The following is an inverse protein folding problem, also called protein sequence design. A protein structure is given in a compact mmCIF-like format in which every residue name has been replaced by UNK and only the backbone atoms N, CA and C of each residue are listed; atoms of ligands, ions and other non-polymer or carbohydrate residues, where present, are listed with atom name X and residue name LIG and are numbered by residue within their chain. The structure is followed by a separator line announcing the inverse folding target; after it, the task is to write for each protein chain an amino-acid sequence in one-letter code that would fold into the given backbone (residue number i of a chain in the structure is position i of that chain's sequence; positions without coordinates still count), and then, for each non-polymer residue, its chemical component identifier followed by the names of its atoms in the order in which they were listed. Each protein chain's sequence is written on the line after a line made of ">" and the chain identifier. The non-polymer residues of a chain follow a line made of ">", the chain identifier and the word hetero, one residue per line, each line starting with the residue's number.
data_IF_090807901201
#
_entry.id   IF_090807901201
#
_cell.length_a   1.000
_cell.length_b   1.000
_cell.length_c   1.000
_cell.angle_alpha   90.00
_cell.angle_beta   90.00
_cell.angle_gamma   90.00
#
_symmetry.space_group_name_H-M   'P 1'
#
loop_
_entity.id
_entity.type
_entity.pdbx_description
1 polymer ?
#
# COMPACT_ATOMS: atom_id res chain seq x y z
N UNK A 1 3.12 2.57 -18.48
CA UNK A 1 3.21 1.62 -16.96
C UNK A 1 2.28 1.48 -16.68
N UNK A 2 0.93 2.47 -16.84
CA UNK A 2 -0.56 1.60 -16.48
C UNK A 2 -1.06 0.58 -17.07
N UNK A 3 -0.89 0.48 -18.62
CA UNK A 3 -1.34 -0.69 -19.53
C UNK A 3 -0.50 -1.56 -19.16
N UNK A 4 0.48 -1.78 -18.99
CA UNK A 4 1.59 -2.99 -18.47
C UNK A 4 1.38 -3.83 -17.55
N UNK A 5 1.00 -2.50 -16.02
CA UNK A 5 0.36 -3.30 -14.68
C UNK A 5 -0.84 -4.10 -14.98
N UNK A 6 -1.91 -3.57 -16.04
CA UNK A 6 -3.21 -3.54 -16.22
C UNK A 6 -2.96 -4.96 -16.64
N UNK A 7 -2.59 -5.05 -18.23
CA UNK A 7 -2.18 -6.44 -18.70
C UNK A 7 -1.45 -7.81 -17.86
N UNK A 8 -0.31 -7.11 -17.45
CA UNK A 8 0.04 -7.82 -16.46
C UNK A 8 -1.01 -8.65 -15.26
N UNK A 9 -1.50 -7.90 -14.65
CA UNK A 9 -2.67 -8.52 -13.52
C UNK A 9 -3.82 -8.86 -14.10
N UNK A 10 -4.16 -8.56 -15.02
CA UNK A 10 -5.82 -9.59 -15.97
C UNK A 10 -5.07 -11.17 -15.93
N UNK A 11 -4.03 -10.93 -16.54
CA UNK A 11 -3.82 -12.42 -17.38
C UNK A 11 -2.81 -13.34 -15.46
N UNK A 12 -3.01 -13.28 -14.84
CA UNK A 12 -2.80 -13.96 -13.85
C UNK A 12 -3.37 -15.04 -13.23
N UNK A 13 -2.70 -16.26 -13.26
CA UNK A 13 -3.15 -17.07 -12.63
C UNK A 13 -2.81 -17.22 -11.28
N UNK A 14 -3.81 -18.10 -10.21
CA UNK A 14 -3.61 -17.59 -8.60
C UNK A 14 -2.12 -18.12 -7.75
N UNK A 15 -1.66 -18.76 -8.61
CA UNK A 15 -0.03 -19.47 -8.42
C UNK A 15 0.86 -18.21 -8.60
N UNK A 16 0.84 -17.15 -9.15
CA UNK A 16 1.82 -16.57 -9.63
C UNK A 16 1.25 -14.68 -9.33
N UNK A 17 -0.12 -15.08 -8.62
CA UNK A 17 -0.10 -13.56 -8.01
C UNK A 17 0.73 -12.38 -7.27
N UNK A 18 1.16 -13.51 -6.25
CA UNK A 18 2.32 -13.05 -5.13
C UNK A 18 3.42 -12.00 -5.98
N UNK A 19 3.88 -12.83 -7.02
CA UNK A 19 5.01 -12.15 -7.56
C UNK A 19 4.55 -10.74 -8.39
N UNK A 20 3.46 -10.82 -9.28
CA UNK A 20 2.96 -9.80 -9.87
C UNK A 20 2.56 -8.56 -8.59
N UNK A 21 2.28 -8.83 -7.78
CA UNK A 21 2.00 -7.37 -6.80
C UNK A 21 3.10 -7.53 -6.85
N UNK A 22 4.05 -8.06 -6.32
CA UNK A 22 5.81 -7.57 -5.98
C UNK A 22 6.32 -7.01 -6.63
N UNK A 23 5.83 -7.22 -8.25
CA UNK A 23 6.49 -6.75 -9.37
C UNK A 23 5.76 -5.72 -9.69
N UNK A 24 4.67 -5.21 -9.71
CA UNK A 24 3.69 -4.40 -9.43
C UNK A 24 4.67 -3.05 -8.95
N UNK A 25 4.80 -3.26 -7.00
CA UNK A 25 5.58 -2.52 -6.50
C UNK A 25 6.83 -1.75 -6.80
N UNK A 26 7.29 -3.19 -7.75
CA UNK A 26 8.59 -2.41 -7.97
C UNK A 26 8.58 -1.19 -9.18
N UNK A 27 7.55 -1.77 -10.32
CA UNK A 27 7.81 -0.84 -11.14
C UNK A 27 7.06 0.60 -10.64
N UNK A 28 6.34 0.65 -10.00
CA UNK A 28 5.55 1.90 -9.53
C UNK A 28 6.84 2.96 -9.10
N UNK A 29 7.20 2.19 -7.69
CA UNK A 29 8.43 2.34 -6.91
C UNK A 29 9.99 2.73 -8.09
N UNK A 30 10.23 2.28 -9.04
CA UNK A 30 11.06 3.47 -9.96
C UNK A 30 10.25 4.19 -10.75
N UNK A 31 9.01 4.00 -11.16
CA UNK A 31 8.04 5.36 -12.00
C UNK A 31 7.98 6.68 -11.13
N UNK A 32 7.47 5.87 -9.90
CA UNK A 32 7.24 7.32 -8.55
C UNK A 32 8.49 7.51 -8.44
N UNK A 33 9.76 6.94 -8.12
CA UNK A 33 11.43 7.50 -7.35
C UNK A 33 10.50 7.54 -5.69
N UNK A 34 9.73 6.34 -5.53
CA UNK A 34 9.65 5.95 -4.41
C UNK A 34 10.94 4.78 -3.99
N UNK A 35 11.46 4.99 -2.62
CA UNK A 35 12.56 3.86 -2.54
C UNK A 35 11.97 2.53 -1.55
N UNK A 36 10.63 2.43 -1.15
CA UNK A 36 10.22 0.89 -0.87
C UNK A 36 8.40 1.49 -1.16
N UNK A 37 7.60 0.07 -1.00
CA UNK A 37 6.27 0.32 -0.91
C UNK A 37 6.03 -1.27 -0.62
N UNK A 38 4.61 -0.75 0.40
CA UNK A 38 4.13 -1.74 0.54
C UNK A 38 2.34 -1.96 0.55
N UNK A 39 1.89 -3.05 0.21
CA UNK A 39 0.97 -3.63 0.25
C UNK A 39 0.28 -4.23 1.74
N UNK A 40 -0.37 -3.05 2.01
CA UNK A 40 -1.23 -3.60 3.81
C UNK A 40 -2.20 -4.06 3.14
N UNK A 41 -2.99 -5.49 3.60
CA UNK A 41 -4.09 -6.07 3.41
C UNK A 41 -5.17 -6.20 4.69
N UNK A 42 -6.23 -5.70 5.27
CA UNK A 42 -7.18 -6.19 6.26
C UNK A 42 -7.88 -7.40 5.91
N UNK A 43 -7.71 -8.06 7.14
CA UNK A 43 -8.15 -9.51 6.78
C UNK A 43 -9.92 -9.23 7.37
N UNK A 44 -10.61 -9.96 6.74
CA UNK A 44 -11.95 -10.06 6.88
C UNK A 44 -12.80 -10.15 8.24
N UNK A 45 -11.75 -11.19 8.41
CA UNK A 45 -12.59 -12.04 10.23
C UNK A 45 -12.17 -11.09 10.87
N UNK A 46 -10.72 -10.52 11.01
CA UNK A 46 -10.38 -9.73 12.31
C UNK A 46 -10.30 -8.38 12.61
N UNK A 47 -10.36 -8.05 11.53
CA UNK A 47 -10.30 -6.31 11.07
C UNK A 47 -8.41 -5.90 11.68
N UNK A 48 -7.56 -7.22 11.27
CA UNK A 48 -6.13 -6.90 11.53
C UNK A 48 -5.52 -6.33 10.18
N UNK A 49 -4.65 -5.70 10.24
CA UNK A 49 -4.01 -5.80 8.84
C UNK A 49 -2.47 -6.44 8.92
N UNK A 50 -2.18 -6.81 7.64
CA UNK A 50 -0.87 -6.96 7.35
C UNK A 50 -0.22 -6.75 5.92
N UNK A 51 0.77 -6.48 6.43
CA UNK A 51 1.95 -6.46 4.99
C UNK A 51 1.77 -7.83 4.46
N UNK A 52 1.03 -8.35 3.24
CA UNK A 52 1.27 -9.07 2.22
C UNK A 52 2.67 -8.85 1.42
N UNK A 53 2.35 -7.71 0.72
CA UNK A 53 3.78 -8.00 -0.47
C UNK A 53 4.95 -6.63 -0.02
N UNK A 54 5.80 -6.39 0.23
CA UNK A 54 6.63 -4.56 0.01
C UNK A 54 7.78 -5.44 -0.85
N UNK A 55 8.47 -4.09 -1.40
CA UNK A 55 9.56 -3.72 -2.53
C UNK A 55 10.11 -2.91 -1.76
N UNK A 56 11.57 -2.82 -2.04
CA UNK A 56 12.84 -1.70 -1.86
C UNK A 56 13.66 -1.90 -3.04
N UNK A 57 13.74 -0.91 -3.24
CA UNK A 57 14.41 0.39 -4.77
C UNK A 57 16.27 -0.50 -4.23
N UNK A 58 16.98 -0.47 -2.95
CA UNK A 58 18.24 -0.97 -2.72
C UNK A 58 18.30 -1.46 -1.61
N UNK A 59 19.38 -2.26 -1.41
CA UNK A 59 19.71 -3.21 -0.30
C UNK A 59 19.79 -2.11 0.81
N UNK A 60 19.76 -1.09 0.77
CA UNK A 60 20.08 0.07 1.63
C UNK A 60 18.93 0.95 1.97
N UNK A 61 17.91 0.57 1.20
CA UNK A 61 16.32 1.37 0.91
C UNK A 61 15.72 -0.89 1.39
N UNK A 62 16.39 -1.35 2.29
CA UNK A 62 15.35 -2.24 2.38
C UNK A 62 14.21 -2.02 2.69
N UNK A 63 13.04 -2.89 2.76
CA UNK A 63 11.78 -2.39 3.06
C UNK A 63 11.47 -3.63 4.70
N UNK A 64 11.69 -2.60 5.57
CA UNK A 64 11.29 -3.09 7.08
C UNK A 64 10.09 -3.81 7.22
N UNK A 65 10.11 -4.83 7.76
CA UNK A 65 8.58 -5.55 8.43
C UNK A 65 7.99 -4.36 9.46
N UNK A 66 7.08 -4.05 9.10
CA UNK A 66 6.19 -2.68 9.64
C UNK A 66 5.56 -3.69 10.55
N UNK A 67 4.97 -3.35 11.75
CA UNK A 67 4.02 -4.27 12.71
C UNK A 67 2.63 -3.69 11.94
N UNK A 68 1.94 -4.57 12.11
CA UNK A 68 0.51 -4.14 11.41
C UNK A 68 -0.61 -3.16 12.66
N UNK A 69 0.12 -2.73 14.12
CA UNK A 69 -0.73 -2.08 15.00
C UNK A 69 -0.21 -0.76 14.59
N UNK A 70 1.79 -0.09 14.28
CA UNK A 70 2.21 0.72 14.06
C UNK A 70 1.37 1.71 12.70
N UNK A 71 1.01 0.56 12.01
CA UNK A 71 0.28 0.54 10.57
C UNK A 71 -1.07 1.56 10.51
N UNK A 72 -1.66 0.30 11.24
CA UNK A 72 -2.66 0.52 11.77
C UNK A 72 -3.24 2.42 12.69
N UNK A 73 -2.09 2.46 13.49
CA UNK A 73 -2.26 3.61 14.02
C UNK A 73 -2.04 5.28 13.40
N UNK A 74 -1.01 4.97 12.14
CA UNK A 74 -0.69 5.99 11.29
C UNK A 74 -1.75 6.32 10.47
N UNK A 75 -2.56 5.32 9.91
CA UNK A 75 -3.75 5.26 9.53
C UNK A 75 -4.77 6.15 9.77
N UNK A 76 -5.36 5.90 10.96
CA UNK A 76 -5.98 6.18 12.36
C UNK A 76 -5.62 7.62 12.55
N UNK A 77 -4.67 8.17 12.78
CA UNK A 77 -3.60 9.00 13.28
C UNK A 77 -4.02 10.29 12.06
N UNK A 78 -3.37 9.56 10.79
CA UNK A 78 -3.80 10.63 9.87
C UNK A 78 -4.89 10.92 9.24
N UNK A 79 -5.95 9.83 9.07
CA UNK A 79 -7.59 10.30 9.33
C UNK A 79 -8.48 10.77 9.76
N UNK A 80 -7.80 11.12 11.51
CA UNK A 80 -8.58 11.90 12.16
C UNK A 80 -8.86 13.36 11.50
N UNK A 81 -7.93 14.17 10.42
CA UNK A 81 -7.84 15.09 10.24
C UNK A 81 -8.95 14.88 8.60
N UNK A 82 -8.95 13.94 8.13
CA UNK A 82 -8.55 13.66 6.60
C UNK A 82 -9.68 12.09 6.17
N UNK A 83 -10.41 12.06 5.44
CA UNK A 83 -11.04 11.28 4.77
C UNK A 83 -10.55 9.48 4.61
N UNK A 84 -10.51 8.61 5.29
CA UNK A 84 -9.70 7.12 5.12
C UNK A 84 -10.33 7.00 3.64
N UNK A 85 -11.04 7.39 2.83
CA UNK A 85 -11.13 7.07 1.34
C UNK A 85 -10.35 8.03 0.61
N UNK A 86 -9.77 8.83 1.19
CA UNK A 86 -8.83 9.42 -0.28
C UNK A 86 -7.60 9.48 0.12
N UNK A 87 -6.51 9.70 -0.56
CA UNK A 87 -5.22 9.36 -0.45
C UNK A 87 -4.88 10.39 0.09
N UNK A 88 -3.68 10.06 1.03
CA UNK A 88 -2.90 10.39 1.99
C UNK A 88 -1.69 11.21 1.79
N UNK A 89 -0.92 12.06 1.70
CA UNK A 89 0.25 12.48 1.96
C UNK A 89 1.04 13.43 2.93
N UNK A 90 2.16 13.08 3.33
CA UNK A 90 3.00 13.50 3.88
C UNK A 90 4.39 14.26 3.51
N UNK A 91 4.34 15.18 2.78
CA UNK A 91 5.86 15.51 2.27
C UNK A 91 6.59 15.73 2.64
N UNK A 92 7.26 15.64 4.21
CA UNK A 92 7.85 15.76 5.45
C UNK A 92 7.27 14.89 6.72
N UNK A 93 8.18 13.69 7.13
CA UNK A 93 7.90 12.78 7.77
C UNK A 93 8.09 14.22 9.52
N UNK A 94 8.91 14.38 9.25
CA UNK A 94 9.10 15.66 11.16
C UNK A 94 7.61 16.69 11.04
N UNK A 95 6.93 16.68 10.11
CA UNK A 95 5.87 17.54 10.15
C UNK A 95 4.55 16.69 11.19
N UNK A 96 4.86 15.50 10.95
CA UNK A 96 3.95 13.86 11.46
C UNK A 96 4.24 14.93 13.23
N UNK A 97 5.24 14.87 13.84
CA UNK A 97 5.80 14.68 14.84
C UNK A 97 4.34 16.08 15.69
N UNK A 98 4.57 16.94 15.11
CA UNK A 98 3.46 18.33 15.70
C UNK A 98 2.24 17.39 15.74
N UNK A 99 1.58 16.95 14.89
CA UNK A 99 0.08 16.19 14.99
C UNK A 99 0.17 14.64 15.64
N UNK A 100 0.96 14.32 16.23
CA UNK A 100 1.04 12.86 16.62
C UNK A 100 1.25 12.99 18.47
N UNK A 101 0.14 12.98 19.28
CA UNK A 101 0.97 13.77 20.65
C UNK A 101 1.05 12.51 20.96
N UNK A 102 1.30 11.26 20.61
CA UNK A 102 1.79 10.02 21.24
C UNK A 102 3.33 9.93 21.09
N UNK A 103 3.75 10.68 19.87
CA UNK A 103 5.05 10.41 19.15
C UNK A 103 5.43 9.40 18.18
N UNK A 104 5.05 8.20 18.68
CA UNK A 104 5.63 7.06 18.14
C UNK A 104 5.59 7.00 16.51
N UNK A 105 4.25 7.63 15.80
CA UNK A 105 4.80 6.98 14.77
C UNK A 105 6.11 8.24 13.89
N UNK A 106 5.66 8.99 14.76
CA UNK A 106 6.77 9.92 13.84
C UNK A 106 8.12 8.81 14.28
N UNK A 107 8.30 8.84 15.29
CA UNK A 107 9.37 7.95 15.82
C UNK A 107 9.71 6.78 14.96
N UNK A 108 9.00 5.66 15.05
CA UNK A 108 9.00 4.89 13.97
C UNK A 108 9.43 5.36 12.44
N UNK A 109 8.64 5.93 11.69
CA UNK A 109 9.18 6.64 10.32
C UNK A 109 10.34 7.23 10.27
N UNK A 110 10.52 7.89 11.56
CA UNK A 110 12.39 8.38 11.44
C UNK A 110 13.04 7.53 11.70
N UNK A 111 13.15 6.62 12.83
CA UNK A 111 14.12 5.53 12.76
C UNK A 111 14.19 4.62 11.52
N UNK A 112 12.87 4.64 10.77
CA UNK A 112 12.70 3.78 9.41
C UNK A 112 13.72 4.61 8.16
N UNK A 113 14.06 5.87 8.83
CA UNK A 113 14.69 6.69 7.86
C UNK A 113 13.35 7.41 6.72
N UNK A 114 12.39 7.26 6.65
CA UNK A 114 11.00 7.30 5.66
C UNK A 114 11.38 9.37 5.78
N UNK A 115 11.72 9.60 4.73
CA UNK A 115 11.51 11.12 4.86
C UNK A 115 9.97 11.87 4.19
N UNK A 116 9.59 11.16 3.41
CA UNK A 116 8.58 11.35 2.83
C UNK A 116 7.42 10.00 2.52
N UNK A 117 6.01 10.20 2.24
CA UNK A 117 4.83 9.01 2.57
C UNK A 117 3.72 9.52 1.99
N UNK A 118 3.32 8.60 0.74
CA UNK A 118 2.05 8.37 -0.20
C UNK A 118 1.61 7.11 0.61
N UNK A 119 -0.18 7.24 0.92
CA UNK A 119 -0.96 6.01 1.02
C UNK A 119 -2.02 6.31 0.74
N UNK A 120 -2.47 5.26 -0.20
CA UNK A 120 -3.49 5.40 -1.20
C UNK A 120 -4.20 4.09 -0.81
N UNK A 121 -5.68 4.39 -0.44
CA UNK A 121 -6.52 3.00 0.06
C UNK A 121 -7.24 2.30 -0.94
N UNK A 122 -7.22 1.20 -0.65
CA UNK A 122 -7.65 0.34 -1.71
C UNK A 122 -9.07 -0.16 -1.53
N UNK A 123 -9.62 0.42 -2.71
CA UNK A 123 -11.29 0.39 -2.30
C UNK A 123 -11.95 -1.00 -2.63
N UNK A 124 -12.69 -2.26 -1.84
CA UNK A 124 -13.63 -2.92 -2.50
C UNK A 124 -14.86 -1.80 -2.80
N UNK A 125 -16.41 -2.66 -3.86
CA UNK A 125 -17.13 -1.74 -3.69
C UNK A 125 -17.94 -1.01 -2.91
N UNK A 126 -17.32 -1.57 -1.53
CA UNK A 126 -18.50 -1.03 -0.12
C UNK A 126 -17.38 -0.51 0.98
N UNK A 127 -16.37 -0.82 0.71
CA UNK A 127 -15.54 -0.87 1.77
C UNK A 127 -13.93 -1.14 1.46
N UNK A 128 -12.89 -0.34 2.22
CA UNK A 128 -11.29 -0.21 2.38
C UNK A 128 -11.15 -1.54 2.51
N UNK A 129 -10.67 -2.16 1.73
CA UNK A 129 -9.82 -3.79 1.73
C UNK A 129 -8.07 -3.60 2.12
N UNK A 130 -7.45 -2.88 2.21
CA UNK A 130 -6.17 -2.17 2.10
C UNK A 130 -5.44 -1.25 1.70
N UNK A 131 -4.28 -0.79 2.15
CA UNK A 131 -3.71 0.36 2.12
C UNK A 131 -2.40 -0.17 0.69
N UNK A 132 -2.17 0.91 0.19
CA UNK A 132 -1.00 0.51 -0.80
C UNK A 132 -0.09 2.22 -0.28
N UNK A 133 1.00 1.94 0.56
CA UNK A 133 2.32 2.48 1.02
C UNK A 133 3.17 2.79 -0.20
N UNK A 134 3.47 4.30 -0.35
CA UNK A 134 4.88 4.28 -1.00
C UNK A 134 5.37 5.46 -0.37
N UNK A 135 6.75 5.23 0.02
CA UNK A 135 7.84 5.97 0.84
C UNK A 135 9.11 5.95 0.06
N UNK A 136 9.99 7.42 0.58
CA UNK A 136 11.08 7.69 0.07
C UNK A 136 11.90 7.95 1.56
N UNK A 137 13.70 7.48 1.08
CA UNK A 137 14.20 7.73 2.29
C UNK A 137 15.40 8.48 1.74
N UNK A 138 16.18 8.02 0.43
CA UNK A 138 17.25 8.51 -0.12
C UNK A 138 17.20 10.07 -0.37
N UNK A 139 15.84 10.27 -1.29
CA UNK A 139 15.62 11.96 -1.53
C UNK A 139 14.06 12.43 -0.67
N UNK A 140 14.20 13.67 -0.68
CA UNK A 140 13.11 14.53 -0.65
C UNK A 140 12.38 14.26 -1.43
N UNK A 141 11.05 14.24 -1.58
CA UNK A 141 10.10 14.41 -2.06
C UNK A 141 8.43 14.66 -1.94
N UNK A 142 8.17 15.80 -2.72
CA UNK A 142 7.11 16.28 -2.51
C UNK A 142 5.87 15.06 -3.45
N UNK A 143 4.63 14.76 -2.49
CA UNK A 143 3.57 13.89 -3.47
C UNK A 143 2.71 15.26 -4.14
N UNK A 144 2.02 14.94 -4.97
CA UNK A 144 1.30 16.11 -5.56
C UNK A 144 -0.31 15.09 -6.04
N UNK A 145 -1.21 15.83 -6.35
CA UNK A 145 -2.34 15.16 -6.64
C UNK A 145 -2.21 14.50 -7.79
N UNK A 146 -1.44 15.02 -8.46
CA UNK A 146 -1.43 14.05 -9.90
C UNK A 146 -0.65 12.93 -9.77
N UNK A 147 0.27 12.37 -8.49
CA UNK A 147 0.70 11.14 -8.06
C UNK A 147 -0.43 10.54 -7.46
N UNK A 148 -0.92 11.29 -6.66
CA UNK A 148 -2.40 10.43 -6.14
C UNK A 148 -3.29 9.96 -6.72
N UNK A 149 -3.61 10.78 -8.08
CA UNK A 149 -4.69 10.16 -9.28
C UNK A 149 -4.01 9.23 -9.84
N UNK A 150 -2.70 9.41 -9.97
CA UNK A 150 -1.90 8.15 -11.12
C UNK A 150 -1.58 6.54 -10.47
N UNK A 151 -2.17 7.04 -9.03
CA UNK A 151 -1.43 5.36 -8.25
C UNK A 151 -2.99 5.44 -8.03
N UNK A 152 -4.12 6.07 -7.55
CA UNK A 152 -5.38 5.98 -7.40
C UNK A 152 -6.13 4.82 -8.28
N UNK A 153 -5.53 5.06 -9.64
CA UNK A 153 -5.98 4.46 -11.03
C UNK A 153 -5.65 3.20 -10.71
N UNK A 154 -3.98 2.81 -10.57
CA UNK A 154 -3.48 1.97 -9.91
C UNK A 154 -4.11 0.59 -8.63
N UNK A 155 -4.50 1.40 -7.76
CA UNK A 155 -4.86 0.94 -7.09
C UNK A 155 -6.78 0.46 -7.16
N UNK A 156 -7.54 0.94 -8.19
CA UNK A 156 -8.28 0.31 -8.46
C UNK A 156 -8.26 -0.86 -9.55
N UNK A 157 -7.21 -1.05 -9.98
CA UNK A 157 -6.99 -2.16 -11.07
C UNK A 157 -6.24 -3.34 -9.74
N UNK A 158 -6.09 -2.94 -8.80
CA UNK A 158 -5.46 -4.25 -7.44
C UNK A 158 -6.41 -4.38 -6.82
N UNK A 159 -7.63 -3.60 -6.87
CA UNK A 159 -9.00 -4.03 -6.00
C UNK A 159 -9.64 -4.78 -6.79
N UNK A 160 -10.06 -5.25 -8.20
CA UNK A 160 -10.31 -5.30 -9.09
C UNK A 160 -10.03 -6.81 -9.72
N UNK A 161 -8.55 -7.02 -9.17
CA UNK A 161 -7.49 -8.26 -9.39
C UNK A 161 -7.53 -8.82 -8.44
N UNK A 162 -7.76 -8.24 -7.06
CA UNK A 162 -7.64 -8.73 -5.52
C UNK A 162 -9.11 -9.39 -5.67
N UNK A 163 -10.09 -8.81 -6.08
CA UNK A 163 -11.63 -9.39 -6.31
C UNK A 163 -11.78 -10.07 -6.96
N UNK A 164 -11.24 -10.63 -8.16
CA UNK A 164 -10.95 -11.39 -8.85
C UNK A 164 -10.93 -13.07 -8.28
N UNK A 165 -9.51 -12.73 -7.57
CA UNK A 165 -8.70 -13.89 -7.48
C UNK A 165 -9.68 -15.20 -6.12
N UNK A 166 -9.91 -13.81 -5.33
CA UNK A 166 -11.04 -14.11 -4.24
C UNK A 166 -12.14 -15.02 -4.61
N UNK A 167 -13.20 -14.22 -5.38
CA UNK A 167 -14.23 -15.53 -6.31
C UNK A 167 -13.89 -16.40 -7.33
N UNK A 168 -12.51 -16.54 -7.33
CA UNK A 168 -11.81 -17.87 -8.12
C UNK A 168 -11.60 -18.80 -7.05
N UNK A 169 -10.92 -18.66 -5.95
CA UNK A 169 -11.04 -19.03 -4.56
C UNK A 169 -11.95 -19.45 -4.03
N UNK A 170 -12.80 -19.44 -3.80
CA UNK A 170 -13.78 -19.57 -3.29
C UNK A 170 -14.83 -20.58 -4.02
N UNK A 171 -14.55 -20.53 -5.51
CA UNK A 171 -15.33 -21.75 -6.58
C UNK A 171 -14.40 -22.76 -6.40
N UNK A 172 -13.13 -21.99 -6.51
CA UNK A 172 -12.25 -23.87 -6.23
C UNK A 172 -12.74 -24.22 -5.02
N UNK A 173 -12.81 -23.86 -3.63
CA UNK A 173 -12.86 -24.44 -2.42
C UNK A 173 -14.50 -25.31 -2.11
N UNK A 174 -14.89 -24.50 -2.74
CA UNK A 174 -16.90 -25.27 -2.97
C UNK A 174 -16.88 -26.09 -3.89
N UNK A 175 -16.44 -26.68 -4.84
CA UNK A 175 -15.89 -27.56 -6.06
C UNK A 175 -14.80 -28.58 -5.37
N UNK A 176 -14.37 -28.51 -4.17
CA UNK A 176 -13.66 -29.69 -3.63
C UNK A 176 -14.22 -29.93 -2.53
N UNK A 177 -15.39 -29.63 -1.91
CA UNK A 177 -16.67 -30.11 -0.85
C UNK A 177 -17.69 -30.72 -1.43
N UNK A 178 -17.83 -30.29 -3.00
CA UNK A 178 -19.27 -31.22 -3.46
C UNK A 178 -18.70 -32.77 -4.05
#
# INVERSE_FOLDING_TARGET
>A
MISHISTGLIRVDKTEIDSKFTEMLGMCGQYFQADRSYLFMIAKSSRSMSCKHKWGNTAASSAPDLTSDLVAETIFHLAADHDSHEPMRVNNVTTLGVRDPSGKIYQSLDQAGAKSLMVIPIMSKTSIIGFWWLDTVDEDKTWTDDHAKQLGVIANILADTLAKVDAEREIYQMALYD
#
